data_IF_821434569581
#
_entry.id   IF_821434569581
#
_cell.length_a   1.000
_cell.length_b   1.000
_cell.length_c   1.000
_cell.angle_alpha   90.00
_cell.angle_beta   90.00
_cell.angle_gamma   90.00
#
_symmetry.space_group_name_H-M   'P 1'
#
loop_
_entity.id
_entity.type
_entity.pdbx_description
1 polymer ?
#
# COMPACT_ATOMS: atom_id res chain seq x y z
N UNK A 1 4.39 -4.22 17.03
CA UNK A 1 6.18 -5.34 16.35
C UNK A 1 6.25 -3.46 15.94
N UNK A 2 7.72 -4.19 15.66
CA UNK A 2 8.78 -3.03 14.70
C UNK A 2 7.85 -3.34 13.17
N UNK A 3 7.66 -2.41 12.50
CA UNK A 3 7.93 -2.55 10.73
C UNK A 3 9.06 -3.20 10.28
N UNK A 4 8.73 -4.01 9.52
CA UNK A 4 9.91 -4.44 8.54
C UNK A 4 9.71 -4.38 7.23
N UNK A 5 8.52 -4.77 6.78
CA UNK A 5 7.96 -5.26 5.69
C UNK A 5 6.15 -4.30 5.07
N UNK A 6 6.55 -3.63 4.25
CA UNK A 6 5.28 -2.52 3.70
C UNK A 6 5.25 -3.26 2.81
N UNK A 7 4.09 -3.49 2.31
CA UNK A 7 3.27 -3.68 1.29
C UNK A 7 2.38 -2.20 0.49
N UNK A 8 2.97 -2.20 -1.09
CA UNK A 8 2.75 -0.97 -1.54
C UNK A 8 1.59 -1.53 -2.78
N UNK A 9 0.55 -0.82 -2.66
CA UNK A 9 -0.56 -0.53 -3.89
C UNK A 9 0.09 0.20 -4.50
N UNK A 10 -0.40 0.31 -5.93
CA UNK A 10 -0.18 1.27 -7.17
C UNK A 10 -0.59 1.27 -8.60
N UNK A 11 -0.08 2.45 -8.89
CA UNK A 11 -0.57 2.12 -10.62
C UNK A 11 0.19 1.26 -11.42
N UNK A 12 -0.07 0.27 -12.89
CA UNK A 12 0.69 -0.27 -13.55
C UNK A 12 0.63 0.60 -14.80
N UNK A 13 0.10 1.25 -15.27
CA UNK A 13 -0.58 2.38 -16.00
C UNK A 13 0.73 3.04 -16.53
N UNK A 14 1.14 2.79 -17.62
CA UNK A 14 1.97 3.91 -18.60
C UNK A 14 1.66 5.23 -18.90
N UNK A 15 2.28 6.05 -19.02
CA UNK A 15 1.84 7.49 -19.57
C UNK A 15 1.42 8.50 -18.82
N UNK A 16 1.10 7.89 -17.19
CA UNK A 16 0.72 8.88 -16.01
C UNK A 16 1.70 10.14 -15.99
N UNK A 17 1.72 11.20 -15.48
CA UNK A 17 2.52 12.36 -15.50
C UNK A 17 3.85 11.86 -14.73
N UNK A 18 4.92 12.64 -14.67
CA UNK A 18 6.00 12.22 -14.48
C UNK A 18 6.74 12.35 -12.70
N UNK A 19 6.01 13.19 -12.18
CA UNK A 19 6.19 13.41 -10.52
C UNK A 19 5.12 12.33 -10.24
N UNK A 20 4.38 11.48 -10.49
CA UNK A 20 4.01 10.00 -10.10
C UNK A 20 5.19 9.68 -9.76
N UNK A 21 5.61 8.90 -11.18
CA UNK A 21 6.93 7.89 -11.02
C UNK A 21 7.70 8.28 -10.38
N UNK A 22 8.21 9.89 -10.18
CA UNK A 22 9.07 10.26 -9.24
C UNK A 22 9.08 9.87 -7.91
N UNK A 23 8.04 10.21 -7.46
CA UNK A 23 7.62 9.59 -5.98
C UNK A 23 7.40 8.49 -5.70
N UNK A 24 6.75 7.92 -6.35
CA UNK A 24 7.24 6.51 -6.80
C UNK A 24 8.52 5.35 -6.43
N UNK A 25 9.34 5.91 -7.57
CA UNK A 25 10.61 5.67 -7.30
C UNK A 25 11.14 5.82 -5.99
N UNK A 26 11.10 7.28 -5.64
CA UNK A 26 11.67 7.99 -4.13
C UNK A 26 11.14 6.68 -3.17
N UNK A 27 10.06 6.42 -3.18
CA UNK A 27 9.37 5.90 -1.79
C UNK A 27 10.32 4.68 -2.12
N UNK A 28 10.32 3.80 -2.97
CA UNK A 28 11.32 3.06 -2.97
C UNK A 28 12.30 3.15 -2.57
N UNK A 29 13.28 3.68 -2.88
CA UNK A 29 14.60 3.75 -2.48
C UNK A 29 14.49 4.15 -0.80
N UNK A 30 13.68 5.10 -0.72
CA UNK A 30 13.69 5.21 0.94
C UNK A 30 13.02 4.31 1.96
N UNK A 31 12.30 3.32 1.44
CA UNK A 31 11.80 2.08 2.05
C UNK A 31 13.50 1.11 2.64
N UNK A 32 14.13 0.94 1.35
CA UNK A 32 15.45 0.15 1.29
C UNK A 32 16.31 1.08 2.01
N UNK A 33 16.56 2.56 1.87
CA UNK A 33 17.61 3.39 3.05
C UNK A 33 16.78 3.01 4.51
N UNK A 34 15.81 2.57 5.05
CA UNK A 34 15.15 1.99 6.16
C UNK A 34 15.47 0.97 6.30
N UNK A 35 15.74 0.00 5.34
CA UNK A 35 15.92 -1.71 5.70
C UNK A 35 15.17 -2.67 5.51
N UNK A 36 13.55 -1.39 5.18
CA UNK A 36 12.21 -2.30 4.76
C UNK A 36 12.52 -3.17 3.72
N UNK A 37 10.91 -4.33 3.80
CA UNK A 37 10.97 -4.76 2.84
C UNK A 37 10.07 -4.48 1.52
N UNK A 38 10.17 -4.30 0.56
CA UNK A 38 9.03 -3.84 0.03
C UNK A 38 8.81 -5.64 -0.53
N UNK A 39 6.88 -5.01 -0.38
CA UNK A 39 5.81 -6.36 -0.90
C UNK A 39 5.49 -5.72 -1.76
N UNK A 40 4.89 -6.09 -3.20
CA UNK A 40 4.15 -5.43 -4.16
C UNK A 40 3.71 -6.43 -4.86
N UNK A 41 3.06 -6.13 -6.04
CA UNK A 41 2.33 -6.81 -7.28
C UNK A 41 3.55 -7.41 -8.25
N UNK A 42 4.35 -7.26 -8.16
CA UNK A 42 5.43 -7.73 -9.29
C UNK A 42 5.21 -7.33 -10.45
N UNK A 43 4.69 -5.93 -10.91
CA UNK A 43 4.37 -5.29 -12.21
C UNK A 43 6.21 -4.46 -12.29
N UNK A 44 6.35 -4.65 -13.53
CA UNK A 44 7.39 -3.87 -13.90
C UNK A 44 6.90 -2.62 -15.14
N UNK A 45 5.80 -2.10 -15.11
CA UNK A 45 5.23 -0.70 -15.65
C UNK A 45 4.69 0.18 -14.58
N UNK A 46 4.57 1.50 -14.73
CA UNK A 46 4.11 2.42 -14.20
C UNK A 46 4.70 2.23 -13.00
N UNK A 47 3.84 2.64 -11.98
CA UNK A 47 4.43 3.37 -10.86
C UNK A 47 5.04 2.19 -9.89
N UNK A 48 4.38 0.71 -10.35
CA UNK A 48 5.00 -0.48 -9.81
C UNK A 48 6.07 -0.60 -10.09
N UNK A 49 6.63 -0.85 -11.02
CA UNK A 49 8.01 -1.03 -12.04
C UNK A 49 8.68 0.76 -11.63
N UNK A 50 8.46 1.21 -10.89
CA UNK A 50 8.98 3.01 -10.39
C UNK A 50 9.30 2.26 -9.13
N UNK A 51 8.58 1.98 -8.11
CA UNK A 51 9.11 1.52 -6.96
C UNK A 51 9.87 0.54 -6.44
N UNK A 52 9.43 -0.69 -7.39
CA UNK A 52 10.75 -1.81 -7.15
C UNK A 52 11.62 -1.17 -8.21
N UNK A 53 11.94 -0.41 -8.83
CA UNK A 53 13.21 -0.08 -9.37
C UNK A 53 14.35 0.89 -8.15
N UNK A 54 13.24 1.88 -7.25
CA UNK A 54 13.63 2.62 -6.49
C UNK A 54 14.19 2.03 -5.37
N UNK A 55 13.33 0.75 -4.78
CA UNK A 55 13.78 -0.29 -3.95
C UNK A 55 15.54 -0.73 -4.26
N UNK A 56 15.52 -1.34 -5.55
CA UNK A 56 16.53 -2.45 -6.23
C UNK A 56 17.45 -1.40 -6.12
N UNK A 57 17.51 -0.18 -6.97
CA UNK A 57 18.71 0.17 -6.89
C UNK A 57 19.63 0.82 -5.60
N UNK A 58 18.57 1.05 -4.71
CA UNK A 58 19.16 1.17 -3.45
C UNK A 58 19.44 0.28 -2.44
N UNK A 59 19.70 -1.50 -3.15
CA UNK A 59 20.04 -2.29 -2.14
C UNK A 59 18.97 -3.13 -1.80
N UNK A 60 17.77 -2.62 -1.40
CA UNK A 60 16.27 -2.89 -0.73
C UNK A 60 16.08 -4.22 -1.17
N UNK A 61 15.13 -4.91 -0.21
CA UNK A 61 14.75 -6.06 -0.42
C UNK A 61 13.48 -6.21 -0.69
N UNK A 62 13.35 -6.77 -2.23
CA UNK A 62 12.27 -6.86 -3.21
C UNK A 62 11.26 -8.08 -3.18
N UNK A 63 10.22 -8.20 -2.42
CA UNK A 63 9.25 -9.74 -3.16
C UNK A 63 7.76 -9.43 -3.63
N UNK A 64 8.13 -9.69 -4.94
CA UNK A 64 6.61 -9.50 -5.97
C UNK A 64 5.68 -10.86 -5.71
N UNK A 65 4.82 -10.39 -5.64
CA UNK A 65 3.16 -11.30 -5.62
C UNK A 65 2.57 -11.17 -7.09
N UNK A 66 2.33 -12.59 -7.62
CA UNK A 66 1.43 -12.18 -9.04
C UNK A 66 0.80 -13.49 -9.14
N UNK A 67 -0.41 -12.94 -9.74
CA UNK A 67 -1.26 -14.24 -9.87
C UNK A 67 -0.84 -15.13 -11.42
N UNK A 68 -1.34 -16.35 -11.01
CA UNK A 68 -0.90 -16.77 -12.41
C UNK A 68 -1.27 -16.29 -13.79
N UNK A 69 -2.62 -16.16 -13.60
CA UNK A 69 -2.77 -15.70 -14.71
C UNK A 69 -2.26 -14.56 -15.60
N UNK A 70 -1.48 -13.47 -14.78
CA UNK A 70 -1.12 -12.47 -14.71
C UNK A 70 0.48 -12.84 -14.90
N UNK A 71 1.30 -13.82 -14.85
CA UNK A 71 2.94 -14.37 -14.92
C UNK A 71 2.95 -14.34 -16.03
N UNK A 72 3.18 -12.89 -16.68
CA UNK A 72 3.84 -13.09 -18.12
C UNK A 72 5.01 -12.25 -18.07
N UNK A 73 5.83 -12.59 -18.86
CA UNK A 73 7.00 -11.67 -19.22
C UNK A 73 6.50 -10.47 -19.77
N UNK A 74 5.80 -10.02 -20.13
CA UNK A 74 5.02 -8.63 -20.68
C UNK A 74 4.85 -8.00 -19.29
N UNK A 75 4.23 -8.45 -18.16
CA UNK A 75 3.93 -7.94 -17.13
C UNK A 75 4.94 -7.94 -15.68
N UNK A 76 5.73 -9.14 -15.46
CA UNK A 76 6.41 -9.02 -14.57
C UNK A 76 7.77 -8.65 -14.50
N UNK A 77 8.18 -7.56 -13.34
CA UNK A 77 9.63 -7.34 -13.33
C UNK A 77 10.34 -8.39 -13.30
N UNK A 78 11.42 -8.51 -14.35
CA UNK A 78 12.63 -9.12 -14.07
C UNK A 78 13.67 -9.51 -13.57
N UNK A 79 13.67 -8.24 -13.05
CA UNK A 79 14.54 -8.03 -11.40
C UNK A 79 15.07 -8.05 -10.14
N UNK A 80 13.60 -8.93 -10.12
CA UNK A 80 13.23 -9.40 -8.82
C UNK A 80 14.02 -10.45 -7.96
N UNK A 81 14.27 -10.14 -6.63
CA UNK A 81 14.80 -11.20 -5.98
C UNK A 81 14.02 -11.93 -5.35
N UNK A 82 13.33 -12.10 -5.33
CA UNK A 82 11.78 -12.97 -4.75
C UNK A 82 10.72 -12.97 -5.48
N UNK A 83 9.71 -13.82 -6.25
CA UNK A 83 8.62 -13.85 -6.67
C UNK A 83 7.89 -14.90 -6.45
N UNK A 84 6.82 -14.75 -6.07
CA UNK A 84 5.16 -15.49 -5.74
C UNK A 84 4.60 -15.64 -6.36
N UNK A 85 4.23 -17.14 -7.02
CA UNK A 85 3.54 -17.11 -8.23
C UNK A 85 2.38 -17.63 -7.42
N UNK A 86 0.65 -17.01 -7.42
CA UNK A 86 -0.37 -17.58 -6.27
C UNK A 86 -1.69 -17.82 -7.37
N UNK A 87 -2.33 -19.21 -6.96
CA UNK A 87 -3.31 -19.79 -8.04
C UNK A 87 -4.11 -18.51 -8.85
N UNK A 88 -4.58 -17.19 -7.86
CA UNK A 88 -5.75 -16.24 -7.94
C UNK A 88 -5.50 -14.82 -7.61
N UNK A 89 -5.77 -13.99 -8.00
CA UNK A 89 -6.26 -12.67 -7.52
C UNK A 89 -6.25 -12.29 -5.67
N UNK A 90 -6.96 -13.45 -5.54
CA UNK A 90 -7.68 -13.48 -3.97
C UNK A 90 -6.43 -13.78 -3.45
N UNK A 91 -5.65 -14.97 -3.12
CA UNK A 91 -5.02 -15.51 -2.31
C UNK A 91 -3.45 -14.74 -2.46
N UNK A 92 -3.46 -13.79 -3.92
CA UNK A 92 -2.41 -13.04 -3.55
C UNK A 92 -2.52 -11.90 -3.13
N UNK A 93 -3.65 -11.14 -2.74
CA UNK A 93 -4.06 -10.38 -2.05
C UNK A 93 -3.84 -10.62 -0.75
N UNK A 94 -4.09 -11.73 -0.19
CA UNK A 94 -4.47 -12.05 1.11
C UNK A 94 -2.92 -12.59 1.38
N UNK A 95 -1.87 -13.48 0.83
CA UNK A 95 -0.69 -13.65 0.68
C UNK A 95 0.27 -12.13 0.83
N UNK A 96 0.01 -11.22 0.42
CA UNK A 96 0.33 -9.72 0.42
C UNK A 96 0.58 -9.34 2.14
N UNK A 97 -1.10 -9.14 2.21
CA UNK A 97 -1.68 -8.72 3.36
C UNK A 97 -0.82 -9.45 4.79
N UNK A 98 -0.67 -10.75 4.27
CA UNK A 98 0.21 -11.76 5.18
C UNK A 98 1.19 -11.36 6.37
N UNK A 99 2.24 -10.89 4.48
CA UNK A 99 3.81 -10.39 4.65
C UNK A 99 3.94 -8.89 4.96
N UNK A 100 3.14 -8.24 4.97
CA UNK A 100 3.27 -6.73 5.45
C UNK A 100 2.96 -6.40 6.56
N UNK A 101 3.73 -5.87 7.04
CA UNK A 101 3.17 -5.27 8.75
C UNK A 101 2.56 -3.77 8.61
N UNK A 102 2.99 -3.13 7.55
CA UNK A 102 1.95 -1.57 7.06
C UNK A 102 2.00 -1.78 5.82
N UNK A 103 1.18 -0.94 5.21
CA UNK A 103 0.39 -0.47 3.73
C UNK A 103 0.67 0.85 3.02
N UNK A 104 1.28 0.66 1.73
CA UNK A 104 0.86 2.26 1.23
C UNK A 104 0.30 2.28 -0.20
N UNK A 105 -0.52 3.08 0.19
CA UNK A 105 -1.42 3.32 -1.53
C UNK A 105 -0.17 4.41 -2.24
N UNK A 106 -0.06 4.20 -3.61
CA UNK A 106 0.39 5.57 -4.62
C UNK A 106 -0.78 5.42 -5.28
N UNK A 107 -0.85 6.60 -5.80
CA UNK A 107 -2.16 6.74 -7.13
C UNK A 107 -1.50 5.53 -7.79
N UNK A 108 -3.34 5.10 -8.38
CA UNK A 108 -3.76 4.25 -9.36
C UNK A 108 -5.05 3.83 -9.32
N UNK A 109 -5.65 2.62 -10.38
CA UNK A 109 -6.81 2.31 -10.93
C UNK A 109 -7.56 1.85 -9.84
N UNK A 110 -8.40 1.06 -10.28
CA UNK A 110 -9.47 0.11 -9.94
C UNK A 110 -8.29 -1.02 -8.91
N UNK A 111 -7.66 -1.61 -9.68
CA UNK A 111 -6.78 -2.60 -8.57
C UNK A 111 -6.56 -2.33 -7.30
N UNK A 112 -5.46 -0.73 -7.47
CA UNK A 112 -5.26 -0.48 -6.13
C UNK A 112 -5.97 0.37 -5.33
N UNK A 113 -7.05 0.76 -5.68
CA UNK A 113 -8.53 0.86 -5.01
C UNK A 113 -8.90 -0.49 -3.99
N UNK A 114 -9.11 -1.11 -5.23
CA UNK A 114 -9.85 -2.45 -4.41
C UNK A 114 -8.84 -2.93 -3.68
N UNK A 115 -7.44 -3.02 -3.55
CA UNK A 115 -6.80 -3.42 -2.26
C UNK A 115 -6.70 -2.68 -1.61
N UNK A 116 -6.58 -1.15 -1.26
CA UNK A 116 -7.19 -0.20 -0.37
C UNK A 116 -7.95 -0.64 0.50
N UNK A 117 -8.79 -0.88 -0.25
CA UNK A 117 -10.50 -0.28 0.30
C UNK A 117 -10.88 -2.31 0.72
N UNK A 118 -10.58 -3.43 0.33
CA UNK A 118 -10.07 -4.74 1.18
C UNK A 118 -9.07 -4.38 2.46
N UNK A 119 -7.92 -3.72 2.50
CA UNK A 119 -6.69 -3.54 3.69
C UNK A 119 -7.73 -2.79 4.47
N UNK A 120 -8.61 -1.48 4.20
CA UNK A 120 -8.87 -0.23 5.25
C UNK A 120 -10.29 -1.48 5.49
N UNK A 121 -11.33 -1.81 5.28
CA UNK A 121 -12.32 -3.25 6.09
C UNK A 121 -11.78 -3.82 6.65
N UNK A 122 -11.03 -4.98 6.34
CA UNK A 122 -10.11 -5.92 7.00
C UNK A 122 -9.37 -4.99 8.19
N UNK A 123 -8.97 -4.12 7.96
CA UNK A 123 -8.84 -3.50 9.56
C UNK A 123 -9.62 -3.13 10.49
N UNK A 124 -10.70 -2.79 10.08
CA UNK A 124 -12.21 -1.88 10.11
C UNK A 124 -12.58 -3.12 11.10
N UNK A 125 -13.04 -4.01 10.33
CA UNK A 125 -13.25 -5.79 11.23
C UNK A 125 -12.52 -6.38 11.90
N UNK A 126 -11.35 -5.74 12.30
CA UNK A 126 -10.44 -6.61 13.14
C UNK A 126 -9.47 -7.48 12.96
N UNK A 127 -9.28 -7.64 11.70
CA UNK A 127 -8.58 -8.78 11.38
C UNK A 127 -7.11 -8.55 10.98
N UNK A 128 -7.05 -7.32 10.73
CA UNK A 128 -5.07 -6.65 11.36
C UNK A 128 -5.16 -5.56 12.13
N UNK A 129 -4.33 -5.11 12.44
CA UNK A 129 -3.86 -3.61 13.68
C UNK A 129 -2.98 -2.65 12.01
N UNK A 130 -2.84 -3.01 11.29
CA UNK A 130 -1.24 -2.26 10.74
C UNK A 130 -2.03 -1.21 9.52
N UNK A 131 -0.85 0.08 9.79
CA UNK A 131 -1.16 1.36 9.94
C UNK A 131 -0.93 0.92 8.09
N UNK A 132 -2.18 2.03 7.51
CA UNK A 132 -2.18 2.44 6.10
C UNK A 132 -1.76 4.06 6.01
N UNK A 133 -0.64 4.18 5.00
CA UNK A 133 -0.45 5.18 4.22
C UNK A 133 -1.33 5.62 3.18
N UNK A 134 -1.80 7.01 2.32
CA UNK A 134 -1.57 7.01 1.54
C UNK A 134 -0.88 8.14 0.86
N UNK A 135 0.48 7.79 -0.58
CA UNK A 135 1.13 9.02 -0.78
C UNK A 135 0.22 9.67 -1.83
N UNK A 136 0.08 11.14 -1.35
CA UNK A 136 -0.84 11.90 -1.96
C UNK A 136 -0.47 13.03 -2.89
N UNK A 137 0.27 12.49 -4.00
CA UNK A 137 0.88 13.41 -4.55
C UNK A 137 -0.07 14.04 -5.70
N UNK A 138 0.29 15.38 -6.02
CA UNK A 138 -0.49 16.21 -6.34
C UNK A 138 -1.92 16.06 -6.15
N UNK A 139 -2.62 15.99 -4.80
CA UNK A 139 -3.75 15.45 -4.44
C UNK A 139 -4.25 14.35 -5.22
N UNK A 140 -3.70 13.67 -5.54
CA UNK A 140 -4.68 12.35 -6.47
C UNK A 140 -5.77 12.14 -4.84
N UNK A 141 -5.29 11.79 -4.09
CA UNK A 141 -6.37 11.35 -2.74
C UNK A 141 -6.86 12.56 -2.33
N UNK A 142 -7.27 13.32 -2.18
CA UNK A 142 -8.24 14.57 -1.69
C UNK A 142 -9.36 14.04 -2.00
N UNK A 143 -10.25 13.66 -3.53
CA UNK A 143 -11.41 13.59 -2.88
C UNK A 143 -11.78 12.21 -2.38
N UNK A 144 -10.82 10.96 -2.49
CA UNK A 144 -11.23 9.78 -1.53
C UNK A 144 -10.83 10.52 -0.21
N UNK A 145 -10.06 11.14 0.48
CA UNK A 145 -10.38 11.47 1.84
C UNK A 145 -11.85 12.44 2.16
N UNK A 146 -12.29 13.27 1.72
CA UNK A 146 -13.48 14.07 1.27
C UNK A 146 -14.45 12.95 2.00
N UNK A 147 -14.38 11.96 0.70
CA UNK A 147 -15.39 10.52 0.78
C UNK A 147 -15.82 10.16 2.01
N UNK A 148 -14.35 9.81 2.90
CA UNK A 148 -14.11 9.14 4.09
C UNK A 148 -14.70 9.77 5.21
N UNK A 149 -14.18 11.65 4.96
CA UNK A 149 -14.82 12.66 5.76
C UNK A 149 -16.21 12.28 6.03
N UNK A 150 -16.94 12.37 4.67
CA UNK A 150 -18.48 12.65 4.07
C UNK A 150 -18.91 10.68 5.23
N UNK A 151 -18.19 9.88 4.66
CA UNK A 151 -18.74 8.39 5.40
C UNK A 151 -18.81 8.58 7.03
N UNK A 152 -17.36 9.02 7.47
CA UNK A 152 -17.48 9.24 8.86
C UNK A 152 -18.85 10.52 9.37
N UNK A 153 -18.90 11.40 8.71
CA UNK A 153 -20.13 12.55 9.20
C UNK A 153 -21.38 11.98 9.01
N UNK A 154 -21.87 11.66 8.08
CA UNK A 154 -23.18 10.74 7.89
C UNK A 154 -23.23 9.55 8.18
N UNK A 155 -22.53 8.85 9.14
CA UNK A 155 -22.53 7.61 9.82
C UNK A 155 -22.17 6.43 8.87
N UNK A 156 -21.79 6.30 7.95
CA UNK A 156 -22.01 5.03 7.21
C UNK A 156 -20.27 3.99 7.63
N UNK A 157 -19.67 5.30 8.37
CA UNK A 157 -18.30 4.54 9.34
C UNK A 157 -18.29 5.14 10.45
N UNK A 158 -17.87 4.56 11.43
CA UNK A 158 -18.48 4.45 12.47
C UNK A 158 -17.18 5.21 13.39
N UNK A 159 -17.13 6.55 14.22
CA UNK A 159 -15.80 7.09 14.58
C UNK A 159 -15.12 6.25 15.51
N UNK A 160 -15.66 5.18 16.26
CA UNK A 160 -15.06 4.41 17.47
C UNK A 160 -14.25 3.31 16.59
N UNK A 161 -14.51 2.95 15.77
CA UNK A 161 -13.78 2.18 14.35
C UNK A 161 -13.06 2.82 13.06
N UNK A 162 -12.19 3.98 13.68
CA UNK A 162 -11.47 4.53 12.96
C UNK A 162 -9.97 3.36 12.79
N UNK A 163 -9.87 3.44 11.11
CA UNK A 163 -8.53 2.53 10.49
C UNK A 163 -7.24 3.68 10.79
N UNK A 164 -6.06 3.34 11.23
CA UNK A 164 -5.09 4.15 11.40
C UNK A 164 -4.58 4.28 10.00
N UNK A 165 -4.91 5.76 9.66
CA UNK A 165 -4.68 5.72 8.19
C UNK A 165 -4.02 7.56 8.04
N UNK A 166 -2.86 7.70 7.49
CA UNK A 166 -2.06 8.68 7.53
C UNK A 166 -1.94 8.81 5.66
N UNK A 167 -1.74 10.06 5.65
CA UNK A 167 -1.53 10.71 4.32
C UNK A 167 -0.44 11.90 4.08
N UNK A 168 0.33 11.80 3.05
CA UNK A 168 1.67 13.50 3.07
C UNK A 168 1.58 13.24 1.43
N UNK A 169 1.79 14.59 1.36
CA UNK A 169 2.24 14.73 -0.70
C UNK A 169 3.64 14.07 -0.69
N UNK A 170 4.66 13.93 0.03
CA UNK A 170 5.83 13.65 -0.26
C UNK A 170 5.85 12.47 0.76
N UNK A 171 6.68 11.52 -0.27
CA UNK A 171 6.92 10.14 -0.24
C UNK A 171 8.30 10.31 1.74
N UNK A 172 8.80 11.01 1.88
CA UNK A 172 9.88 10.99 3.08
C UNK A 172 8.33 11.59 4.26
N UNK A 173 7.67 12.55 4.40
CA UNK A 173 6.89 12.61 5.11
C UNK A 173 5.98 11.42 5.29
N UNK A 174 5.69 10.98 4.35
CA UNK A 174 4.20 10.02 4.42
C UNK A 174 5.16 8.99 5.05
N UNK A 175 6.27 8.27 4.56
CA UNK A 175 6.99 7.27 5.23
C UNK A 175 7.63 7.53 7.21
N UNK A 176 7.66 9.02 7.18
CA UNK A 176 8.10 9.30 8.64
C UNK A 176 6.97 9.01 9.44
N UNK A 177 5.29 9.65 9.22
CA UNK A 177 4.63 9.02 9.66
C UNK A 177 3.96 7.83 9.95
N UNK A 178 3.87 7.01 8.60
CA UNK A 178 4.25 5.62 9.48
C UNK A 178 4.57 5.38 10.03
N UNK A 179 6.14 5.39 10.00
CA UNK A 179 6.62 4.45 10.84
C UNK A 179 6.58 5.43 12.61
N UNK A 180 6.15 6.49 12.55
CA UNK A 180 6.18 6.97 13.98
C UNK A 180 4.29 6.94 14.63
N UNK A 181 3.85 6.13 13.79
CA UNK A 181 2.47 6.03 14.33
C UNK A 181 2.12 5.47 15.77
N UNK A 182 1.27 6.29 15.84
CA UNK A 182 0.41 6.39 17.64
C UNK A 182 -0.68 5.55 17.16
N UNK A 183 -0.97 4.37 17.34
CA UNK A 183 -2.03 3.94 17.56
C UNK A 183 -2.84 4.58 18.42
N UNK A 184 -4.28 5.18 18.31
CA UNK A 184 -5.29 5.53 19.71
C UNK A 184 -5.61 4.11 20.23
N UNK A 185 -5.82 4.98 21.73
CA UNK A 185 -6.45 4.07 23.10
C UNK A 185 -7.89 3.77 22.59
N UNK A 186 -8.57 2.57 22.46
CA UNK A 186 -9.69 2.43 22.56
C UNK A 186 -10.41 2.15 21.22
N UNK A 187 -9.91 1.74 20.09
CA UNK A 187 -10.28 1.70 18.66
C UNK A 187 -11.36 0.35 19.61
N UNK A 188 -12.57 0.57 19.00
CA UNK A 188 -13.80 -0.58 18.97
C UNK A 188 -13.64 -0.91 17.40
N UNK A 189 -14.12 -2.56 17.78
CA UNK A 189 -13.95 -3.03 16.62
C UNK A 189 -15.27 -4.22 16.46
N UNK A 190 -15.44 -4.38 15.53
CA UNK A 190 -16.81 -4.79 14.69
C UNK A 190 -17.25 -6.30 16.00
N UNK A 191 -16.50 -7.02 16.26
CA UNK A 191 -16.16 -8.33 17.41
C UNK A 191 -16.89 -7.84 18.77
N UNK A 192 -16.50 -6.35 18.99
CA UNK A 192 -16.55 -5.93 20.32
C UNK A 192 -17.84 -5.39 20.92
N UNK A 193 -19.30 -5.27 19.90
CA UNK A 193 -20.30 -4.84 20.26
C UNK A 193 -21.26 -5.57 21.26
N UNK A 194 -21.38 -5.02 22.26
CA UNK A 194 -22.31 -5.76 23.23
C UNK A 194 -23.83 -5.28 23.14
#
# INVERSE_FOLDING_TARGET
SPIRAVCVYCGSADGVDPEYLAAAHEMGGLLAAQGLQLVYGAGKTGLMGAVAEGALRAGGKVTGFVPENLNLPALVHEGLGALEVLPDIQMRKARMSAEADAFIALPGGYGTLDELFETLTWAQIGLHQKPVGLLNTRGYYDPLLHMIERALRDGFIYAGHQVVLVSDPQPVGLLHKLLNIQFPDGIERWGNRD
#
